data_IF_941520541698
#
_entry.id   IF_941520541698
#
_cell.length_a   1.000
_cell.length_b   1.000
_cell.length_c   1.000
_cell.angle_alpha   90.00
_cell.angle_beta   90.00
_cell.angle_gamma   90.00
#
_symmetry.space_group_name_H-M   'P 1'
#
loop_
_entity.id
_entity.type
_entity.pdbx_description
1 polymer ?
#
# COMPACT_ATOMS: atom_id res chain seq x y z
N UNK A 1 -9.47 11.49 15.84
CA UNK A 1 -7.60 10.46 15.83
C UNK A 1 -8.35 9.63 17.26
N UNK A 2 -9.33 9.15 17.20
CA UNK A 2 -9.55 8.55 18.40
C UNK A 2 -10.53 6.95 17.78
N UNK A 3 -10.84 6.56 16.61
CA UNK A 3 -11.76 5.46 16.39
C UNK A 3 -11.03 4.42 15.71
N UNK A 4 -10.30 5.09 14.56
CA UNK A 4 -10.25 4.20 13.04
C UNK A 4 -8.54 3.93 13.23
N UNK A 5 -7.73 4.63 14.22
CA UNK A 5 -7.01 4.19 14.68
C UNK A 5 -6.84 2.70 15.28
N UNK A 6 -7.96 2.27 15.90
CA UNK A 6 -8.19 1.61 16.47
C UNK A 6 -8.90 0.23 15.38
N UNK A 7 -9.25 0.79 14.33
CA UNK A 7 -9.88 -0.43 13.29
C UNK A 7 -7.97 -0.69 13.10
N UNK A 8 -7.55 0.29 12.04
CA UNK A 8 -6.08 -0.05 11.68
C UNK A 8 -5.31 -0.98 12.91
N UNK A 9 -5.37 -0.92 13.90
CA UNK A 9 -4.91 -1.68 14.38
C UNK A 9 -5.64 -3.06 14.90
N UNK A 10 -6.73 -3.36 14.78
CA UNK A 10 -7.57 -4.66 14.74
C UNK A 10 -7.69 -5.11 13.49
N UNK A 11 -7.30 -4.18 12.52
CA UNK A 11 -6.29 -5.04 11.08
C UNK A 11 -5.24 -6.02 11.20
N UNK A 12 -4.21 -4.77 12.01
CA UNK A 12 -3.07 -5.67 12.62
C UNK A 12 -2.99 -6.84 13.65
N UNK A 13 -4.32 -7.60 13.32
CA UNK A 13 -4.13 -9.20 14.86
C UNK A 13 -4.31 -10.33 13.42
N UNK A 14 -3.83 -9.79 11.89
CA UNK A 14 -3.79 -10.87 11.16
C UNK A 14 -2.15 -10.83 10.90
N UNK A 15 -0.91 -12.00 11.05
CA UNK A 15 -0.42 -11.40 11.09
C UNK A 15 0.93 -11.81 10.05
N UNK A 16 0.78 -10.00 9.75
CA UNK A 16 1.51 -9.67 8.58
C UNK A 16 1.55 -7.84 8.50
N UNK A 17 2.15 -7.77 9.98
CA UNK A 17 2.42 -6.18 10.04
C UNK A 17 4.06 -5.69 10.12
N UNK A 18 5.04 -6.70 9.69
CA UNK A 18 6.30 -6.80 9.61
C UNK A 18 6.61 -5.85 7.96
N UNK A 19 5.89 -6.02 7.01
CA UNK A 19 6.34 -5.89 5.83
C UNK A 19 5.48 -4.13 5.22
N UNK A 20 4.60 -3.63 6.14
CA UNK A 20 4.25 -2.62 6.05
C UNK A 20 5.07 -1.09 6.52
N UNK A 21 6.20 -1.40 5.74
CA UNK A 21 7.06 -0.55 5.99
C UNK A 21 7.54 1.00 4.85
N UNK A 22 6.08 0.53 3.58
CA UNK A 22 5.55 1.39 2.56
C UNK A 22 3.94 1.88 2.94
N UNK A 23 4.30 2.89 3.89
CA UNK A 23 2.60 3.73 4.32
C UNK A 23 2.61 3.93 3.13
N UNK A 24 1.25 3.04 2.79
CA UNK A 24 -0.25 2.64 2.57
C UNK A 24 -1.27 3.91 3.38
N UNK A 25 -1.30 5.17 2.91
CA UNK A 25 -1.77 6.20 3.36
C UNK A 25 -3.45 5.91 3.28
N UNK A 26 -3.91 5.72 4.29
CA UNK A 26 -5.80 5.86 4.15
C UNK A 26 -5.55 7.05 4.56
N UNK A 27 -6.70 8.20 3.46
CA UNK A 27 -6.91 9.22 3.87
C UNK A 27 -8.87 9.34 4.37
N UNK A 28 -8.90 9.41 5.26
CA UNK A 28 -9.85 8.81 6.45
C UNK A 28 -10.48 10.72 5.63
N UNK A 29 -11.16 10.62 4.78
CA UNK A 29 -12.61 12.31 4.62
C UNK A 29 -13.69 11.46 5.24
N UNK A 30 -13.97 11.92 6.46
CA UNK A 30 -15.21 12.16 6.89
C UNK A 30 -16.15 13.62 6.00
N UNK A 31 -17.54 13.40 5.83
CA UNK A 31 -18.09 14.33 5.24
C UNK A 31 -18.73 14.88 6.63
N UNK A 32 -18.33 15.81 6.85
CA UNK A 32 -19.40 16.73 8.28
C UNK A 32 -20.72 16.91 7.86
N UNK A 33 -21.10 17.14 8.83
CA UNK A 33 -22.79 17.32 8.84
C UNK A 33 -22.69 18.45 8.75
N UNK A 34 -22.19 19.75 7.73
CA UNK A 34 -22.42 20.72 7.92
C UNK A 34 -22.83 20.68 6.33
N UNK A 35 -23.32 20.89 5.78
CA UNK A 35 -24.18 21.03 4.24
C UNK A 35 -23.03 21.72 3.13
N UNK A 36 -21.98 21.55 3.22
CA UNK A 36 -21.83 21.52 1.24
C UNK A 36 -20.34 21.15 0.98
N UNK A 37 -20.26 20.37 0.03
CA UNK A 37 -19.25 19.54 -1.15
C UNK A 37 -17.78 19.84 -0.25
N UNK A 38 -17.64 19.35 1.28
CA UNK A 38 -16.14 19.90 1.66
C UNK A 38 -15.11 18.69 1.53
N UNK A 39 -15.88 17.40 1.11
CA UNK A 39 -14.65 16.06 0.90
C UNK A 39 -13.52 16.27 -0.26
N UNK A 40 -14.13 16.99 -1.34
CA UNK A 40 -12.96 17.41 -2.37
C UNK A 40 -11.81 18.91 -1.29
N UNK A 41 -12.52 19.63 -0.84
CA UNK A 41 -11.31 20.22 -0.17
C UNK A 41 -10.40 19.74 0.83
N UNK A 42 -10.95 18.88 2.11
CA UNK A 42 -9.96 17.92 2.73
C UNK A 42 -8.94 16.90 1.92
N UNK A 43 -9.73 16.24 0.47
CA UNK A 43 -8.82 15.94 -0.31
C UNK A 43 -7.57 16.69 -0.76
N UNK A 44 -7.62 17.80 -1.24
CA UNK A 44 -6.75 18.94 -1.71
C UNK A 44 -5.95 18.96 -0.65
N UNK A 45 -6.50 19.55 -0.05
CA UNK A 45 -5.72 20.25 1.54
C UNK A 45 -4.36 19.25 1.89
N UNK A 46 -4.53 17.06 2.20
CA UNK A 46 -3.77 16.55 2.44
C UNK A 46 -2.75 16.05 1.45
N UNK A 47 -3.28 16.23 0.30
CA UNK A 47 -2.21 16.12 -0.84
C UNK A 47 -0.84 17.00 -1.44
N UNK A 48 -1.77 18.21 -0.87
CA UNK A 48 -0.75 19.45 -0.79
C UNK A 48 -0.26 19.62 0.27
N UNK A 49 -0.47 19.55 1.56
CA UNK A 49 0.78 19.05 2.65
C UNK A 49 1.83 17.82 2.21
N UNK A 50 1.17 16.86 1.59
CA UNK A 50 2.72 15.68 1.53
C UNK A 50 3.32 16.31 0.40
N UNK A 51 2.57 17.52 -0.31
CA UNK A 51 3.73 17.59 -1.56
C UNK A 51 4.87 18.84 -1.22
N UNK A 52 4.15 19.82 0.43
CA UNK A 52 4.75 20.77 0.31
C UNK A 52 6.06 20.12 1.49
N UNK A 53 5.69 19.25 2.52
CA UNK A 53 6.65 18.40 2.98
C UNK A 53 8.03 17.76 2.19
N UNK A 54 7.84 17.26 1.50
CA UNK A 54 8.62 16.51 0.23
C UNK A 54 9.47 17.75 -0.59
N UNK A 55 8.33 18.55 -0.58
CA UNK A 55 9.66 19.92 -1.03
C UNK A 55 10.71 20.52 -0.58
N UNK A 56 9.67 21.01 0.77
CA UNK A 56 11.16 21.48 1.85
C UNK A 56 12.27 20.22 1.59
N UNK A 57 11.61 18.92 2.12
CA UNK A 57 12.91 18.10 1.67
C UNK A 57 13.92 18.30 0.02
N UNK A 58 13.42 18.23 -0.74
CA UNK A 58 13.80 18.73 -1.93
C UNK A 58 15.17 20.09 -1.89
N UNK A 59 14.32 20.91 -1.58
CA UNK A 59 14.91 22.10 -1.23
C UNK A 59 16.20 22.19 -0.56
N UNK A 60 16.33 21.45 0.59
CA UNK A 60 17.07 21.63 1.67
C UNK A 60 18.31 20.55 1.25
N UNK A 61 17.97 19.49 0.31
CA UNK A 61 19.24 18.90 -0.34
C UNK A 61 20.08 20.03 -1.27
N UNK A 62 18.96 20.42 -2.13
CA UNK A 62 19.39 21.64 -3.96
C UNK A 62 20.65 22.32 -2.50
N UNK A 63 20.40 23.01 -1.42
CA UNK A 63 21.27 24.11 -0.59
C UNK A 63 22.06 23.07 -0.18
N UNK A 64 22.10 21.93 0.39
CA UNK A 64 23.62 21.35 0.49
C UNK A 64 23.92 21.15 -0.30
N UNK A 65 23.71 20.71 -1.65
CA UNK A 65 24.66 20.13 -2.49
C UNK A 65 25.44 21.52 -3.72
N UNK A 66 24.45 22.67 -3.33
CA UNK A 66 24.85 23.59 -3.85
C UNK A 66 26.31 24.47 -2.53
N UNK A 67 26.51 24.30 -1.37
CA UNK A 67 27.30 24.00 -0.84
C UNK A 67 28.40 23.55 -0.40
N UNK A 68 28.12 22.21 -1.18
CA UNK A 68 29.17 21.16 -1.28
C UNK A 68 30.02 21.50 -2.12
N UNK A 69 29.74 21.81 -3.56
CA UNK A 69 29.80 22.38 -5.09
C UNK A 69 31.22 23.60 -4.08
N UNK A 70 30.91 24.31 -3.59
CA UNK A 70 31.42 26.10 -3.54
C UNK A 70 32.75 25.26 -2.63
N UNK A 71 32.59 24.15 -1.57
CA UNK A 71 33.90 23.99 -0.74
C UNK A 71 34.90 22.55 -1.35
N UNK A 72 34.34 22.33 -2.88
CA UNK A 72 35.65 21.51 -3.73
C UNK A 72 36.05 20.33 -3.34
N UNK A 73 35.29 19.67 -2.26
CA UNK A 73 35.51 18.57 -1.30
C UNK A 73 34.59 17.09 -2.04
N UNK A 74 33.63 17.25 -3.24
CA UNK A 74 32.48 16.56 -3.27
C UNK A 74 32.90 16.07 -4.22
N UNK A 75 32.80 14.43 -5.22
CA UNK A 75 32.99 14.69 -6.89
C UNK A 75 31.55 15.21 -7.35
N UNK A 76 32.05 15.70 -7.58
CA UNK A 76 31.81 17.18 -9.15
C UNK A 76 30.52 16.00 -9.81
N UNK A 77 31.15 15.32 -10.29
CA UNK A 77 29.92 14.17 -11.07
C UNK A 77 29.20 14.01 -10.38
N UNK A 78 28.71 13.37 -9.31
CA UNK A 78 27.65 12.78 -8.37
C UNK A 78 27.44 13.76 -7.91
N UNK A 79 27.69 15.33 -7.79
CA UNK A 79 26.96 16.15 -6.80
C UNK A 79 26.21 16.81 -8.29
N UNK A 80 26.44 17.15 -9.72
CA UNK A 80 25.90 17.55 -10.62
C UNK A 80 24.78 16.14 -11.18
N UNK A 81 24.96 15.25 -10.85
CA UNK A 81 24.29 13.99 -11.49
C UNK A 81 22.84 14.50 -9.86
N UNK A 82 23.26 15.02 -8.77
CA UNK A 82 21.91 14.73 -7.57
C UNK A 82 21.32 16.24 -8.29
N UNK A 83 22.12 16.90 -8.37
CA UNK A 83 21.18 18.70 -8.27
C UNK A 83 20.35 18.15 -9.22
N UNK A 84 20.84 17.58 -10.71
CA UNK A 84 19.88 17.58 -11.98
C UNK A 84 18.92 16.88 -11.43
N UNK A 85 18.63 15.62 -10.45
CA UNK A 85 17.33 15.08 -10.16
C UNK A 85 16.92 16.10 -9.33
N UNK A 86 17.26 16.48 -8.50
CA UNK A 86 16.85 16.99 -7.37
C UNK A 86 16.06 18.38 -7.81
N UNK A 87 16.77 18.79 -9.02
CA UNK A 87 15.64 20.42 -9.56
C UNK A 87 14.86 19.80 -10.55
N UNK A 88 15.11 18.38 -10.68
CA UNK A 88 13.50 17.88 -11.93
C UNK A 88 12.87 17.55 -10.91
N UNK A 89 12.78 16.94 -9.26
CA UNK A 89 12.05 16.87 -8.15
C UNK A 89 11.51 18.38 -7.85
N UNK A 90 12.27 18.88 -7.65
CA UNK A 90 11.57 20.52 -7.27
C UNK A 90 10.41 20.58 -8.30
N UNK A 91 10.59 20.74 -9.40
CA UNK A 91 9.91 21.68 -10.44
C UNK A 91 8.43 20.74 -10.34
N UNK A 92 8.29 19.08 -10.13
CA UNK A 92 7.21 18.78 -10.32
C UNK A 92 6.28 19.42 -9.15
N UNK A 93 6.75 19.24 -7.84
CA UNK A 93 6.55 19.45 -6.74
C UNK A 93 5.89 20.78 -6.44
N UNK A 94 6.72 22.03 -6.85
CA UNK A 94 6.39 23.63 -7.05
C UNK A 94 5.40 23.72 -8.20
N UNK A 95 5.14 22.72 -8.98
CA UNK A 95 3.68 22.39 -9.77
C UNK A 95 2.57 21.74 -9.41
N UNK A 96 2.86 21.84 -7.79
CA UNK A 96 1.96 20.79 -7.18
C UNK A 96 1.17 19.24 -7.39
N UNK A 97 2.39 18.89 -8.14
CA UNK A 97 2.36 17.51 -8.63
C UNK A 97 2.77 16.28 -8.10
N UNK A 98 2.39 15.32 -7.39
CA UNK A 98 2.92 14.52 -7.18
C UNK A 98 3.81 13.82 -7.54
N UNK A 99 5.19 12.91 -6.61
CA UNK A 99 6.09 12.51 -7.52
C UNK A 99 5.92 10.99 -8.08
N UNK A 100 4.46 10.48 -7.40
CA UNK A 100 4.18 8.91 -8.10
C UNK A 100 4.11 9.21 -9.49
N UNK A 101 5.08 8.06 -10.02
CA UNK A 101 4.76 7.87 -11.90
C UNK A 101 5.92 8.42 -11.88
N UNK A 102 6.83 9.36 -11.41
CA UNK A 102 7.76 9.53 -12.33
C UNK A 102 8.77 8.47 -12.92
N UNK A 103 9.53 8.68 -13.75
CA UNK A 103 10.46 7.77 -13.63
C UNK A 103 12.24 7.80 -13.38
N UNK A 104 12.23 6.81 -12.32
CA UNK A 104 13.34 6.92 -11.44
C UNK A 104 14.39 6.02 -11.88
N UNK A 105 15.64 6.52 -12.50
CA UNK A 105 16.92 5.55 -12.79
C UNK A 105 17.30 4.33 -11.07
N UNK A 106 17.75 3.40 -11.56
CA UNK A 106 18.27 2.69 -10.52
C UNK A 106 19.35 3.24 -9.56
N UNK A 107 19.66 4.07 -10.19
CA UNK A 107 20.96 4.87 -10.14
C UNK A 107 20.45 5.89 -9.13
N UNK A 108 19.40 6.99 -9.71
CA UNK A 108 19.04 8.11 -8.87
C UNK A 108 18.13 7.35 -7.53
N UNK A 109 17.38 6.18 -7.72
CA UNK A 109 16.93 4.93 -6.89
C UNK A 109 17.80 5.47 -5.69
N UNK A 110 18.95 4.90 -5.39
CA UNK A 110 19.82 4.82 -4.39
C UNK A 110 20.43 6.50 -3.67
N UNK A 111 20.47 7.72 -4.30
CA UNK A 111 20.25 8.53 -3.75
C UNK A 111 19.06 9.22 -3.02
N UNK A 112 17.46 8.70 -3.43
CA UNK A 112 16.50 9.14 -3.00
C UNK A 112 16.31 8.14 -1.46
N UNK A 113 16.95 6.55 -1.54
CA UNK A 113 16.91 6.14 -0.33
C UNK A 113 16.60 6.19 0.82
N UNK A 114 17.31 7.85 1.15
CA UNK A 114 17.15 8.37 2.18
C UNK A 114 16.02 9.26 2.67
N UNK A 115 15.41 9.77 1.57
CA UNK A 115 14.29 10.99 1.73
C UNK A 115 13.36 10.42 2.46
N UNK A 116 12.88 9.37 1.71
CA UNK A 116 11.55 8.99 2.22
C UNK A 116 10.83 9.34 1.55
N UNK A 117 10.73 10.26 0.53
CA UNK A 117 9.65 11.37 -0.39
C UNK A 117 8.22 10.44 -0.70
N UNK A 118 7.08 11.27 0.53
CA UNK A 118 5.90 10.63 0.51
C UNK A 118 4.84 10.87 -0.82
N UNK A 119 4.95 11.50 -1.35
CA UNK A 119 4.11 11.74 -2.57
C UNK A 119 4.82 10.85 -3.82
N UNK A 120 5.85 10.18 -3.75
CA UNK A 120 6.50 9.15 -4.31
C UNK A 120 5.59 7.41 -4.19
N UNK A 121 4.92 7.72 -2.94
CA UNK A 121 4.48 6.45 -2.15
C UNK A 121 2.98 5.98 -3.21
N UNK A 122 2.68 4.60 -3.42
CA UNK A 122 1.45 4.82 -4.11
C UNK A 122 0.09 5.04 -2.97
N UNK A 123 -1.14 5.77 -3.53
CA UNK A 123 -2.66 6.23 -2.53
C UNK A 123 -3.48 5.40 -3.00
N UNK A 124 -3.87 5.25 -1.73
CA UNK A 124 -5.27 4.47 -1.61
C UNK A 124 -6.60 5.74 -1.22
N UNK A 125 -7.39 6.54 -1.62
CA UNK A 125 -8.15 6.91 -0.90
C UNK A 125 -9.52 6.74 -0.24
N UNK A 126 -9.68 6.58 0.60
CA UNK A 126 -10.74 6.18 1.36
C UNK A 126 -11.30 6.79 1.99
N UNK A 127 -13.42 6.97 1.30
CA UNK A 127 -14.13 7.54 1.89
C UNK A 127 -15.27 6.95 2.88
N UNK A 128 -14.60 7.19 4.10
CA UNK A 128 -15.74 7.20 5.13
C UNK A 128 -16.78 7.76 5.69
N UNK A 129 -18.30 6.80 4.56
CA UNK A 129 -19.75 7.23 4.70
C UNK A 129 -20.52 7.25 5.74
N UNK A 130 -21.32 7.74 6.10
CA UNK A 130 -22.24 7.67 7.12
C UNK A 130 -23.62 7.25 6.13
N UNK A 131 -24.33 6.01 7.52
CA UNK A 131 -25.62 5.90 6.82
C UNK A 131 -26.61 6.88 6.11
N UNK A 132 -27.03 6.04 4.85
CA UNK A 132 -27.81 7.01 4.09
C UNK A 132 -26.74 8.16 2.99
N UNK A 133 -25.28 8.36 3.22
CA UNK A 133 -24.88 9.36 2.21
C UNK A 133 -24.22 8.65 0.69
N UNK A 134 -24.91 9.32 -0.41
CA UNK A 134 -24.28 9.34 -1.30
C UNK A 134 -22.81 9.05 -1.58
N UNK A 135 -21.79 8.29 -2.35
CA UNK A 135 -20.87 8.18 -2.46
C UNK A 135 -20.71 9.99 -3.61
N UNK A 136 -19.97 11.00 -3.13
CA UNK A 136 -19.75 12.36 -3.49
C UNK A 136 -18.84 12.20 -4.67
N UNK A 137 -18.95 12.68 -5.82
CA UNK A 137 -18.67 13.15 -6.87
C UNK A 137 -16.81 13.03 -6.18
N UNK A 138 -15.78 12.49 -6.28
CA UNK A 138 -14.40 12.54 -6.18
C UNK A 138 -13.47 12.51 -7.26
N UNK A 139 -12.89 13.21 -8.09
CA UNK A 139 -11.90 13.20 -9.10
C UNK A 139 -10.45 13.11 -8.63
N UNK A 140 -10.23 11.44 -8.98
CA UNK A 140 -9.17 11.10 -7.92
C UNK A 140 -8.29 10.40 -9.34
N UNK A 141 -7.05 10.80 -9.31
CA UNK A 141 -5.85 10.07 -10.54
C UNK A 141 -5.51 8.62 -9.55
N UNK A 142 -5.53 8.23 -8.09
CA UNK A 142 -5.76 7.98 -7.17
C UNK A 142 -7.04 6.94 -6.91
N UNK A 143 -6.85 5.59 -6.63
CA UNK A 143 -8.23 4.44 -6.88
C UNK A 143 -8.89 5.19 -5.84
N UNK A 144 -10.57 5.50 -5.38
CA UNK A 144 -11.02 5.56 -4.35
C UNK A 144 -11.51 4.53 -4.35
N UNK A 145 -11.92 4.22 -2.55
CA UNK A 145 -13.52 3.38 -2.07
C UNK A 145 -13.87 4.16 -1.27
N UNK A 146 -15.41 4.07 -1.00
CA UNK A 146 -15.89 4.14 0.11
C UNK A 146 -16.27 2.72 1.10
N UNK A 147 -16.65 3.08 2.17
CA UNK A 147 -17.04 2.29 3.14
C UNK A 147 -18.04 3.22 4.61
N UNK A 148 -18.50 2.04 5.09
CA UNK A 148 -19.11 2.19 6.48
C UNK A 148 -18.56 2.34 7.47
N UNK A 149 -17.43 2.68 8.06
CA UNK A 149 -16.93 2.49 9.40
C UNK A 149 -17.19 2.07 10.08
N UNK A 150 -18.14 2.77 10.46
CA UNK A 150 -19.05 2.19 11.68
C UNK A 150 -19.54 1.15 11.66
N UNK A 151 -20.33 1.23 10.38
CA UNK A 151 -21.17 -0.25 10.27
C UNK A 151 -20.41 -1.32 10.45
N UNK A 152 -19.79 -1.38 9.64
CA UNK A 152 -18.38 -2.24 9.36
C UNK A 152 -17.79 -3.06 10.75
N UNK A 153 -17.46 -1.88 11.82
CA UNK A 153 -16.78 -2.37 13.10
C UNK A 153 -18.09 -3.06 13.74
N UNK A 154 -19.80 -2.72 14.03
CA UNK A 154 -20.68 -2.98 14.63
C UNK A 154 -21.13 -4.58 14.00
N UNK A 155 -20.60 -4.78 12.47
CA UNK A 155 -20.72 -6.65 11.69
C UNK A 155 -19.45 -7.05 12.46
N UNK A 156 -18.21 -6.43 12.33
CA UNK A 156 -17.14 -7.58 13.50
C UNK A 156 -17.24 -7.56 14.55
N UNK A 157 -18.56 -7.01 15.28
CA UNK A 157 -18.68 -7.87 16.55
C UNK A 157 -19.90 -8.75 16.72
N UNK A 158 -20.33 -9.20 15.32
CA UNK A 158 -21.67 -10.06 15.30
C UNK A 158 -21.20 -11.16 15.94
N UNK A 159 -21.69 -11.98 16.06
CA UNK A 159 -21.62 -13.72 15.67
C UNK A 159 -21.73 -14.12 14.23
N UNK A 160 -21.28 -14.89 13.18
CA UNK A 160 -21.32 -14.95 11.99
C UNK A 160 -22.79 -14.96 11.21
N UNK A 161 -23.99 -15.99 12.19
CA UNK A 161 -25.25 -15.75 12.08
C UNK A 161 -25.50 -14.58 11.77
N UNK A 162 -25.43 -13.55 12.91
CA UNK A 162 -26.22 -12.13 12.99
C UNK A 162 -25.66 -11.70 11.89
N UNK A 163 -24.20 -11.47 11.87
CA UNK A 163 -23.47 -10.46 10.42
C UNK A 163 -24.11 -10.94 9.21
N UNK A 164 -23.98 -12.34 8.78
CA UNK A 164 -25.02 -12.64 7.82
C UNK A 164 -26.57 -12.38 7.40
N UNK A 165 -27.16 -12.44 8.60
CA UNK A 165 -28.42 -11.75 8.41
C UNK A 165 -28.49 -10.51 8.33
N UNK A 166 -28.01 -9.15 8.93
CA UNK A 166 -27.28 -7.69 8.61
C UNK A 166 -27.29 -7.72 7.57
N UNK A 167 -26.06 -8.01 7.30
CA UNK A 167 -25.88 -8.28 6.30
C UNK A 167 -26.90 -8.23 4.73
N UNK A 168 -27.45 -9.38 4.89
CA UNK A 168 -29.10 -9.51 4.02
C UNK A 168 -29.52 -7.88 4.45
N UNK A 169 -29.95 -7.78 5.75
CA UNK A 169 -31.41 -6.67 5.71
C UNK A 169 -31.30 -5.09 5.08
N UNK A 170 -29.70 -4.99 5.37
CA UNK A 170 -28.86 -3.65 4.21
C UNK A 170 -28.16 -3.90 3.24
N UNK A 171 -29.02 -4.71 2.64
CA UNK A 171 -28.29 -5.19 1.17
C UNK A 171 -26.33 -4.97 1.06
N UNK A 172 -25.89 -5.75 1.87
CA UNK A 172 -24.29 -5.07 1.86
C UNK A 172 -23.67 -6.99 1.30
N UNK A 173 -23.46 -6.93 0.12
CA UNK A 173 -22.74 -8.08 -0.82
C UNK A 173 -21.71 -8.54 -0.38
N UNK A 174 -20.84 -7.12 0.24
CA UNK A 174 -19.00 -7.76 0.78
C UNK A 174 -18.77 -6.67 1.72
N UNK A 175 -18.18 -6.78 2.98
CA UNK A 175 -17.47 -6.20 3.50
C UNK A 175 -16.05 -4.97 2.71
N UNK A 176 -16.65 -3.78 3.17
CA UNK A 176 -15.88 -2.82 2.52
C UNK A 176 -14.08 -3.62 2.87
N UNK A 177 -14.55 -3.96 4.23
CA UNK A 177 -12.72 -4.55 4.61
C UNK A 177 -11.96 -5.21 3.60
N UNK A 178 -12.76 -6.29 3.21
CA UNK A 178 -12.31 -7.26 2.22
C UNK A 178 -12.03 -6.70 0.83
N UNK A 179 -12.38 -5.53 0.56
CA UNK A 179 -12.18 -4.77 -0.43
C UNK A 179 -11.26 -3.66 -0.75
N UNK A 180 -10.77 -3.23 0.47
CA UNK A 180 -9.75 -2.88 0.57
C UNK A 180 -8.52 -3.49 0.94
N UNK A 181 -8.12 -4.43 1.19
CA UNK A 181 -7.44 -5.45 1.42
C UNK A 181 -6.57 -5.45 0.04
N UNK A 182 -7.72 -6.08 -0.75
CA UNK A 182 -7.28 -6.59 -2.07
C UNK A 182 -6.77 -5.45 -2.96
N UNK A 183 -7.38 -4.32 -2.86
CA UNK A 183 -6.99 -2.94 -3.29
C UNK A 183 -5.42 -2.72 -2.71
N UNK A 184 -5.14 -3.15 -1.57
CA UNK A 184 -4.33 -2.85 -0.95
C UNK A 184 -2.63 -3.40 -1.65
N UNK A 185 -2.92 -4.84 -2.03
CA UNK A 185 -2.39 -5.39 -2.14
C UNK A 185 -1.83 -5.18 -3.81
N UNK A 186 -3.26 -4.92 -4.64
CA UNK A 186 -2.97 -4.81 -6.19
C UNK A 186 -1.95 -3.41 -6.32
N UNK A 187 -2.44 -2.42 -5.11
CA UNK A 187 -1.65 -1.27 -5.35
C UNK A 187 -0.07 -1.00 -4.76
N UNK A 188 0.09 -1.98 -3.79
CA UNK A 188 1.34 -2.50 -3.41
C UNK A 188 2.39 -3.50 -4.80
N UNK A 189 1.27 -3.99 -5.49
CA UNK A 189 2.10 -5.00 -6.55
C UNK A 189 2.28 -6.04 -5.80
N UNK A 190 1.84 -6.75 -4.67
CA UNK A 190 2.31 -7.61 -3.79
C UNK A 190 0.43 -8.78 -3.83
N UNK A 191 0.95 -10.51 -4.02
CA UNK A 191 0.40 -10.90 -3.69
C UNK A 191 1.06 -12.74 -3.24
N UNK A 192 0.27 -13.64 -2.32
CA UNK A 192 0.21 -14.23 -1.62
C UNK A 192 0.63 -16.20 -2.16
N UNK A 193 1.60 -16.42 -1.74
CA UNK A 193 1.64 -18.36 -1.60
C UNK A 193 1.38 -19.09 -0.50
N UNK A 194 1.42 -19.75 -0.36
CA UNK A 194 0.79 -20.94 0.64
C UNK A 194 2.01 -21.71 1.13
N UNK A 195 2.38 -21.87 2.61
CA UNK A 195 2.84 -23.31 2.91
C UNK A 195 1.89 -24.10 3.61
N UNK A 196 2.10 -25.23 2.74
CA UNK A 196 0.69 -26.94 3.38
C UNK A 196 1.57 -27.63 4.16
N UNK A 197 1.57 -27.79 5.67
CA UNK A 197 2.10 -28.66 6.01
C UNK A 197 1.25 -29.33 7.12
N UNK A 198 1.12 -30.48 7.80
CA UNK A 198 0.17 -31.30 9.07
C UNK A 198 -0.15 -30.14 10.09
N UNK A 199 1.04 -29.54 10.55
CA UNK A 199 0.90 -28.50 11.82
C UNK A 199 0.53 -27.35 11.30
N UNK A 200 1.17 -26.90 10.10
CA UNK A 200 0.74 -24.93 9.83
C UNK A 200 0.09 -24.99 8.66
N UNK A 201 -0.52 -24.14 8.13
CA UNK A 201 -0.83 -23.71 7.19
C UNK A 201 -0.54 -21.97 7.22
N UNK A 202 0.38 -21.46 6.48
CA UNK A 202 0.34 -20.29 6.10
C UNK A 202 0.67 -19.30 5.04
N UNK A 203 0.05 -17.90 4.98
CA UNK A 203 0.23 -17.17 3.43
C UNK A 203 1.79 -16.34 3.54
N UNK A 204 2.32 -16.59 2.74
CA UNK A 204 3.71 -15.40 2.66
C UNK A 204 3.32 -14.56 1.38
N UNK A 205 3.94 -13.44 1.90
CA UNK A 205 3.43 -12.16 0.97
C UNK A 205 4.62 -11.70 0.26
N UNK A 206 4.32 -11.93 -0.89
CA UNK A 206 5.45 -11.53 -1.94
C UNK A 206 5.23 -10.38 -3.18
N UNK A 207 6.31 -9.74 -3.81
CA UNK A 207 5.56 -9.11 -5.03
C UNK A 207 5.28 -9.45 -6.05
N UNK A 208 4.37 -9.07 -7.12
CA UNK A 208 3.75 -9.87 -8.23
C UNK A 208 5.19 -10.16 -8.70
N UNK A 209 5.48 -11.55 -9.97
CA UNK A 209 6.40 -11.42 -10.64
C UNK A 209 7.81 -11.93 -9.60
N UNK A 210 7.99 -11.72 -8.26
CA UNK A 210 9.23 -12.57 -7.45
C UNK A 210 9.26 -14.09 -8.03
N UNK A 211 10.68 -13.89 -8.16
CA UNK A 211 11.15 -15.61 -8.39
C UNK A 211 11.06 -16.04 -6.89
N UNK A 212 11.15 -17.42 -7.59
CA UNK A 212 10.89 -19.01 -6.17
C UNK A 212 11.75 -18.73 -4.93
N UNK A 213 13.16 -18.01 -5.24
CA UNK A 213 14.35 -18.08 -4.62
C UNK A 213 13.97 -16.58 -3.37
N UNK A 214 12.96 -15.64 -3.84
CA UNK A 214 13.15 -14.89 -3.04
C UNK A 214 11.98 -15.01 -2.36
N UNK A 215 10.94 -15.96 -3.06
CA UNK A 215 9.90 -16.70 -1.90
C UNK A 215 10.47 -16.65 -0.91
N UNK A 216 10.73 -18.27 -1.34
CA UNK A 216 11.62 -18.96 -0.12
C UNK A 216 12.45 -17.95 1.22
N UNK A 217 13.06 -16.73 0.45
CA UNK A 217 13.71 -15.81 1.26
C UNK A 217 12.03 -14.96 2.31
N UNK A 218 11.23 -15.04 1.48
CA UNK A 218 10.37 -14.26 2.45
C UNK A 218 10.04 -15.13 3.50
N UNK A 219 9.75 -16.93 4.04
CA UNK A 219 9.96 -17.68 4.76
C UNK A 219 11.12 -17.84 5.81
N UNK A 220 12.21 -17.87 5.40
CA UNK A 220 13.62 -17.97 6.08
C UNK A 220 14.78 -17.67 4.94
N UNK A 221 15.54 -16.74 5.29
CA UNK A 221 17.13 -16.30 4.79
C UNK A 221 17.94 -17.43 4.06
N UNK A 222 17.77 -18.40 5.00
CA UNK A 222 18.72 -19.30 4.48
C UNK A 222 18.38 -20.55 3.55
N UNK A 223 16.75 -20.41 3.41
CA UNK A 223 16.49 -21.44 2.34
C UNK A 223 16.69 -20.47 1.26
N UNK A 224 16.54 -19.26 0.60
CA UNK A 224 17.05 -18.23 -0.31
C UNK A 224 18.22 -19.11 -0.69
N UNK A 225 19.17 -18.63 1.03
CA UNK A 225 21.11 -19.27 0.27
C UNK A 225 21.14 -20.48 0.12
N UNK A 226 20.30 -21.51 0.07
CA UNK A 226 20.56 -22.98 -0.22
C UNK A 226 19.07 -23.14 -1.07
N UNK A 227 18.70 -22.14 -1.66
CA UNK A 227 17.57 -22.83 -2.43
C UNK A 227 18.35 -23.83 -3.94
N UNK A 228 17.66 -24.24 -4.00
CA UNK A 228 17.92 -25.66 -5.10
C UNK A 228 16.41 -25.60 -5.80
N UNK A 229 15.53 -25.78 -5.44
CA UNK A 229 14.34 -25.88 -6.20
C UNK A 229 13.12 -25.50 -5.50
N UNK A 230 11.80 -25.28 -5.91
CA UNK A 230 10.68 -25.21 -5.37
C UNK A 230 9.78 -26.31 -6.06
N UNK A 231 9.16 -26.80 -5.31
CA UNK A 231 7.85 -27.35 -5.76
C UNK A 231 6.38 -26.59 -5.43
N UNK A 232 6.10 -27.02 -6.68
CA UNK A 232 5.26 -25.52 -6.57
C UNK A 232 3.56 -26.09 -6.82
N UNK A 233 2.59 -25.98 -6.33
CA UNK A 233 1.23 -26.38 -6.95
C UNK A 233 0.12 -24.93 -7.31
N UNK A 234 -0.32 -24.79 -8.24
CA UNK A 234 -1.46 -24.02 -8.48
C UNK A 234 -2.34 -24.16 -8.06
N UNK A 235 -3.05 -22.56 -6.88
CA UNK A 235 -4.33 -22.70 -6.15
C UNK A 235 -5.51 -23.68 -6.66
N UNK A 236 -5.94 -23.16 -8.14
CA UNK A 236 -6.74 -23.88 -9.01
C UNK A 236 -6.44 -25.21 -9.24
N UNK A 237 -5.46 -26.15 -9.22
CA UNK A 237 -5.18 -27.44 -9.26
C UNK A 237 -4.98 -27.89 -7.98
N UNK A 238 -5.07 -27.17 -6.56
CA UNK A 238 -4.95 -27.52 -5.31
C UNK A 238 -6.45 -27.83 -5.17
N UNK A 239 -7.60 -26.90 -5.44
CA UNK A 239 -8.60 -26.90 -4.80
C UNK A 239 -9.68 -27.82 -6.11
N UNK A 240 -8.78 -28.05 -7.89
CA UNK A 240 -9.60 -29.20 -8.28
C UNK A 240 -9.16 -30.86 -7.93
N UNK A 241 -7.85 -30.62 -7.12
CA UNK A 241 -7.32 -32.32 -7.05
C UNK A 241 -7.56 -32.40 -5.34
N UNK A 242 -8.42 -31.54 -4.77
CA UNK A 242 -8.30 -32.01 -3.46
C UNK A 242 -7.52 -32.42 -2.08
N UNK A 243 -6.44 -32.55 -2.86
CA UNK A 243 -5.06 -33.49 -2.11
C UNK A 243 -3.72 -32.86 -3.24
N UNK A 244 -2.90 -32.99 -2.17
CA UNK A 244 -1.39 -32.88 -2.75
C UNK A 244 -0.64 -34.30 -3.64
N UNK A 245 -1.31 -35.21 -3.11
CA UNK A 245 -1.29 -36.73 -3.39
C UNK A 245 -1.85 -36.95 -4.98
N UNK A 246 -3.46 -36.33 -5.46
CA UNK A 246 -3.63 -36.35 -6.55
C UNK A 246 -3.16 -35.34 -7.21
N UNK A 247 -2.83 -34.49 -7.13
CA UNK A 247 -2.20 -33.56 -7.63
C UNK A 247 -0.85 -34.03 -8.51
N UNK A 248 -0.11 -34.57 -7.54
CA UNK A 248 0.91 -35.17 -8.29
C UNK A 248 0.56 -36.71 -8.89
N UNK A 249 -0.02 -37.22 -9.08
CA UNK A 249 -0.68 -38.46 -9.61
C UNK A 249 -0.62 -37.75 -10.91
N UNK A 250 -1.84 -36.98 -10.83
CA UNK A 250 -1.79 -36.00 -12.20
C UNK A 250 -0.82 -35.20 -13.12
N UNK A 251 0.54 -35.04 -12.47
CA UNK A 251 1.10 -34.18 -13.02
C UNK A 251 1.36 -32.74 -12.73
N UNK A 252 0.68 -32.33 -12.09
CA UNK A 252 0.49 -30.83 -11.04
C UNK A 252 1.03 -30.28 -10.26
#
# INVERSE_FOLDING_TARGET
MSKLAALVRQVDGVAEAQQFGRLLRLLDIQPTSFGRPQARRCRLFVVAELGHVDLVAVERKLERLTEERKKGGTDKTLNERQTALFTRLHEILAAEKPLRGVEISSEEEKSLAGFGLLTRKPLLVLLNLGEGQSLPEVRSTAPVVALQGKLEMELAQLPPEDAAAFMQEYGITELSLNRMIKLSYDLLDQHSFFTVGEDEVRAWTVRRGAKAVEAAGAIHSDLARGFIRAEVLSYDDMLACGTLAEARKRGK
#
